data_IF_531700740601
#
_entry.id   IF_531700740601
#
_cell.length_a   1.000
_cell.length_b   1.000
_cell.length_c   1.000
_cell.angle_alpha   90.00
_cell.angle_beta   90.00
_cell.angle_gamma   90.00
#
_symmetry.space_group_name_H-M   'P 1'
#
loop_
_entity.id
_entity.type
_entity.pdbx_description
1 polymer ?
#
# COMPACT_ATOMS: atom_id res chain seq x y z
N UNK A 1 -70.92 5.30 24.30
CA UNK A 1 -70.20 4.56 24.74
C UNK A 1 -69.23 4.23 23.15
N UNK A 2 -68.05 5.19 23.43
CA UNK A 2 -67.09 5.45 21.99
C UNK A 2 -66.16 4.51 21.98
N UNK A 3 -65.45 3.52 21.39
CA UNK A 3 -64.80 2.75 21.04
C UNK A 3 -63.28 3.50 20.36
N UNK A 4 -62.29 4.00 20.32
CA UNK A 4 -61.21 4.20 19.97
C UNK A 4 -60.22 3.23 19.40
N UNK A 5 -60.43 2.75 18.15
CA UNK A 5 -59.56 2.16 17.36
C UNK A 5 -58.41 2.60 17.27
N UNK A 6 -57.19 2.67 18.13
CA UNK A 6 -55.66 3.30 18.00
C UNK A 6 -55.01 2.42 16.78
N UNK A 7 -54.75 2.59 15.29
CA UNK A 7 -54.16 2.24 14.69
C UNK A 7 -52.73 2.69 14.93
N UNK A 8 -51.65 1.51 15.23
CA UNK A 8 -50.32 1.58 15.46
C UNK A 8 -50.00 1.73 13.68
N UNK A 9 -49.24 2.75 13.17
CA UNK A 9 -48.11 2.77 11.69
C UNK A 9 -46.78 2.34 12.32
N UNK A 10 -46.67 1.14 11.53
CA UNK A 10 -44.90 0.29 12.09
C UNK A 10 -44.44 0.95 10.62
N UNK A 11 -43.34 2.17 11.07
CA UNK A 11 -42.14 2.29 9.76
C UNK A 11 -41.36 1.58 9.54
N UNK A 12 -41.21 0.77 8.70
CA UNK A 12 -40.58 -0.17 8.10
C UNK A 12 -39.03 0.81 7.80
N UNK A 13 -38.14 0.70 8.06
CA UNK A 13 -36.62 1.46 8.09
C UNK A 13 -36.15 0.39 7.19
N UNK A 14 -36.38 0.50 5.91
CA UNK A 14 -35.01 -0.41 4.80
C UNK A 14 -33.72 0.11 4.98
N UNK A 15 -32.87 -0.27 5.78
CA UNK A 15 -31.29 -0.36 5.74
C UNK A 15 -30.85 -1.01 4.44
N UNK A 16 -30.91 0.05 3.46
CA UNK A 16 -29.86 -0.97 2.45
C UNK A 16 -28.32 -1.10 3.14
N UNK A 17 -28.29 -2.30 2.97
CA UNK A 17 -26.74 -2.45 3.77
C UNK A 17 -25.94 -3.21 2.05
N UNK A 18 -25.77 -1.77 1.56
CA UNK A 18 -24.38 -2.27 -0.07
C UNK A 18 -23.40 -3.33 0.47
N UNK A 19 -24.13 -4.39 0.15
CA UNK A 19 -22.73 -5.51 -0.11
C UNK A 19 -22.22 -5.51 -1.27
N UNK A 20 -20.15 -4.46 -0.55
CA UNK A 20 -19.35 -4.97 -1.50
C UNK A 20 -18.89 -6.41 -1.63
N UNK A 21 -19.86 -6.80 -2.52
CA UNK A 21 -18.90 -7.91 -3.39
C UNK A 21 -17.62 -8.31 -4.22
N UNK A 22 -16.60 -8.31 -2.85
CA UNK A 22 -15.12 -8.42 -3.24
C UNK A 22 -14.85 -9.68 -4.43
N UNK A 23 -13.97 -9.76 -5.02
CA UNK A 23 -13.87 -10.29 -6.20
C UNK A 23 -13.38 -11.90 -5.25
N UNK A 24 -13.81 -12.70 -5.10
CA UNK A 24 -13.85 -14.28 -4.32
C UNK A 24 -12.94 -14.92 -5.79
N UNK A 25 -11.83 -14.32 -5.25
CA UNK A 25 -10.44 -15.38 -5.82
C UNK A 25 -10.19 -16.28 -4.61
N UNK A 26 -11.03 -17.67 -4.60
CA UNK A 26 -10.32 -18.46 -3.30
C UNK A 26 -8.55 -18.63 -3.06
N UNK A 27 -7.58 -17.74 -2.91
CA UNK A 27 -6.89 -17.60 -2.39
C UNK A 27 -6.80 -17.20 -1.48
N UNK A 28 -6.37 -18.38 -0.35
CA UNK A 28 -6.03 -18.41 1.05
C UNK A 28 -5.45 -17.00 1.46
N UNK A 29 -5.81 -16.18 1.55
CA UNK A 29 -5.10 -14.79 1.84
C UNK A 29 -5.67 -14.73 3.35
N UNK A 30 -4.92 -14.03 4.15
CA UNK A 30 -5.31 -13.27 5.72
C UNK A 30 -4.56 -12.09 5.34
N UNK A 31 -5.34 -11.40 6.57
CA UNK A 31 -4.68 -10.16 7.11
C UNK A 31 -4.03 -10.15 8.33
N UNK A 32 -2.80 -9.38 8.27
CA UNK A 32 -1.75 -9.98 9.31
C UNK A 32 -1.46 -8.02 9.86
N UNK A 33 -1.45 -8.27 11.04
CA UNK A 33 -1.04 -6.78 11.80
C UNK A 33 0.38 -6.54 11.60
N UNK A 34 0.83 -5.06 11.89
CA UNK A 34 2.15 -5.24 12.08
C UNK A 34 2.45 -5.22 13.34
N UNK A 35 3.62 -5.99 13.81
CA UNK A 35 3.99 -5.85 15.55
C UNK A 35 3.86 -5.59 16.19
N UNK A 36 4.81 -4.18 15.72
CA UNK A 36 4.75 -2.73 16.52
C UNK A 36 3.93 -2.14 16.33
N UNK A 37 2.85 -2.44 16.49
CA UNK A 37 1.39 -1.54 16.24
C UNK A 37 1.01 -0.73 17.00
N UNK A 38 2.04 -0.97 18.24
CA UNK A 38 1.71 -0.50 19.73
C UNK A 38 2.69 0.75 20.27
N UNK A 39 3.70 0.61 19.49
CA UNK A 39 4.77 1.69 18.90
C UNK A 39 4.41 2.69 18.19
N UNK A 40 3.04 2.76 17.53
CA UNK A 40 2.57 3.94 16.49
C UNK A 40 2.32 5.12 17.24
N UNK A 41 2.64 6.36 16.98
CA UNK A 41 3.52 6.19 16.05
C UNK A 41 4.96 6.21 15.78
N UNK A 42 5.58 6.11 14.44
CA UNK A 42 7.03 5.57 14.56
C UNK A 42 7.66 6.83 13.64
N UNK A 43 8.79 7.18 13.53
CA UNK A 43 9.15 7.94 12.67
C UNK A 43 10.55 7.42 12.20
N UNK A 44 10.82 7.46 11.14
CA UNK A 44 12.14 7.36 10.43
C UNK A 44 13.04 6.98 10.79
N UNK A 45 13.33 8.15 11.32
CA UNK A 45 14.45 8.66 12.50
C UNK A 45 15.04 7.74 13.63
N UNK A 46 14.06 7.43 13.94
CA UNK A 46 13.83 6.65 15.10
C UNK A 46 14.30 5.04 15.33
N UNK A 47 13.74 4.78 14.15
CA UNK A 47 13.63 3.04 14.02
C UNK A 47 15.45 2.87 13.38
N UNK A 48 16.41 3.09 13.45
CA UNK A 48 17.32 2.94 12.01
C UNK A 48 17.69 1.56 12.63
N UNK A 49 18.35 0.92 11.41
CA UNK A 49 18.14 -0.52 11.61
C UNK A 49 19.95 -0.47 11.19
N UNK A 50 20.71 -1.58 11.40
CA UNK A 50 22.30 -2.14 11.56
C UNK A 50 23.02 -1.08 10.47
N UNK A 51 23.95 -0.29 11.00
CA UNK A 51 24.84 0.15 9.73
C UNK A 51 25.02 -0.97 8.69
N UNK A 52 24.60 -0.51 7.17
CA UNK A 52 24.90 -1.15 6.15
C UNK A 52 23.18 -1.19 5.73
N UNK A 53 22.69 -1.66 6.52
CA UNK A 53 21.01 -1.54 5.98
C UNK A 53 20.61 -1.16 5.33
N UNK A 54 19.54 -1.34 3.86
CA UNK A 54 19.93 -0.29 2.46
C UNK A 54 18.07 -0.85 2.48
N UNK A 55 17.60 0.30 2.25
CA UNK A 55 15.75 0.50 1.70
C UNK A 55 15.36 -0.17 0.06
N UNK A 56 16.26 -0.59 -0.36
CA UNK A 56 16.30 -1.06 -1.61
C UNK A 56 16.01 0.24 -2.26
N UNK A 57 15.45 0.41 -3.89
CA UNK A 57 15.42 1.35 -4.52
C UNK A 57 14.88 2.61 -4.31
N UNK A 58 14.71 2.80 -2.79
CA UNK A 58 13.99 4.28 -2.45
C UNK A 58 15.12 5.15 -2.23
N UNK A 59 14.79 6.34 -3.04
CA UNK A 59 15.87 7.54 -3.09
C UNK A 59 16.24 8.27 -1.40
N UNK A 60 17.09 8.66 -1.69
CA UNK A 60 17.72 9.11 -0.16
C UNK A 60 16.73 9.86 -0.11
N UNK A 61 16.36 10.70 -0.88
CA UNK A 61 15.50 11.97 -0.47
C UNK A 61 14.03 11.58 0.25
N UNK A 62 13.27 10.14 0.86
CA UNK A 62 12.71 10.03 0.96
C UNK A 62 12.95 9.06 2.42
N UNK A 63 12.29 8.86 3.57
CA UNK A 63 12.50 7.97 4.70
C UNK A 63 11.80 6.92 3.78
N UNK A 64 12.65 5.60 3.75
CA UNK A 64 12.71 4.25 3.34
C UNK A 64 12.16 3.49 4.59
N UNK A 65 11.44 2.19 4.43
CA UNK A 65 10.59 1.71 5.48
C UNK A 65 10.74 -0.23 4.81
N UNK A 66 11.14 -0.44 5.58
CA UNK A 66 11.36 -2.27 4.91
C UNK A 66 10.55 -3.13 6.13
N UNK A 67 9.62 -3.67 5.58
CA UNK A 67 9.04 -4.83 6.58
C UNK A 67 9.24 -6.13 6.28
N UNK A 68 9.19 -6.89 6.98
CA UNK A 68 9.46 -8.52 6.55
C UNK A 68 8.43 -9.49 7.29
N UNK A 69 7.77 -9.96 6.54
CA UNK A 69 6.84 -11.51 7.11
C UNK A 69 7.97 -12.46 7.47
N UNK A 70 7.59 -12.51 8.65
CA UNK A 70 8.68 -14.02 9.08
C UNK A 70 8.28 -15.19 8.85
N UNK A 71 9.33 -16.21 8.64
CA UNK A 71 9.07 -17.17 7.89
C UNK A 71 10.34 -17.76 7.20
N UNK A 72 10.13 -19.01 6.71
CA UNK A 72 11.18 -19.12 5.51
C UNK A 72 11.18 -18.62 4.16
N UNK A 73 11.91 -18.24 3.52
CA UNK A 73 12.03 -17.20 2.24
C UNK A 73 11.00 -18.56 1.16
N UNK A 74 9.23 -17.99 0.80
CA UNK A 74 8.49 -18.87 0.16
C UNK A 74 7.66 -19.59 0.94
N UNK A 75 7.62 -19.42 2.17
CA UNK A 75 6.23 -20.17 2.99
C UNK A 75 5.18 -18.86 3.07
N UNK A 76 5.63 -17.63 3.24
CA UNK A 76 4.89 -16.78 3.26
C UNK A 76 5.04 -15.31 2.09
N UNK A 77 4.36 -15.27 1.71
CA UNK A 77 4.30 -14.17 0.44
C UNK A 77 3.49 -12.85 1.02
N UNK A 78 4.20 -11.82 0.59
CA UNK A 78 2.92 -10.27 0.64
C UNK A 78 2.15 -9.78 -0.54
N UNK A 79 1.19 -10.21 -0.36
CA UNK A 79 -0.01 -10.19 -1.59
C UNK A 79 -0.43 -8.61 -1.96
N UNK A 80 -0.74 -7.80 -0.38
CA UNK A 80 -1.00 -6.61 -0.37
C UNK A 80 -0.33 -6.42 0.92
N UNK A 81 0.48 -4.22 0.85
CA UNK A 81 0.81 -4.02 2.23
C UNK A 81 0.13 -2.55 2.37
N UNK A 82 -1.02 -2.05 3.21
CA UNK A 82 -1.24 -0.95 3.70
C UNK A 82 -0.67 -0.16 4.27
N UNK A 83 -0.01 0.82 4.06
CA UNK A 83 0.26 1.39 5.17
C UNK A 83 -0.51 2.99 4.73
N UNK A 84 0.07 3.64 6.03
CA UNK A 84 -0.37 5.15 6.70
C UNK A 84 0.27 5.88 6.99
N UNK A 85 0.71 7.08 6.56
CA UNK A 85 1.69 8.28 7.05
C UNK A 85 1.19 9.16 6.96
N UNK A 86 1.91 10.64 8.15
CA UNK A 86 0.96 11.41 8.38
C UNK A 86 2.92 12.16 8.51
N UNK A 87 2.93 13.42 7.82
CA UNK A 87 2.27 13.53 6.01
C UNK A 87 2.18 12.68 5.37
N UNK A 88 1.26 12.54 4.41
CA UNK A 88 1.48 11.08 3.57
C UNK A 88 0.40 10.38 3.30
N UNK A 89 -0.65 10.22 3.77
CA UNK A 89 -1.78 9.39 3.77
C UNK A 89 -1.57 7.64 3.71
N UNK A 90 -2.77 7.23 3.04
CA UNK A 90 -2.69 5.51 2.85
C UNK A 90 -2.11 5.56 1.54
N UNK A 91 -1.30 4.42 1.37
CA UNK A 91 -0.41 3.92 0.16
C UNK A 91 -0.35 2.51 -0.05
N UNK A 92 -0.92 1.91 -0.85
CA UNK A 92 -1.14 0.38 -1.29
C UNK A 92 0.13 -0.21 -1.61
N UNK A 93 1.13 -0.89 -1.53
CA UNK A 93 1.61 -1.62 -2.41
C UNK A 93 1.56 -3.24 -2.11
N UNK A 94 1.63 -3.46 -3.59
CA UNK A 94 1.61 -4.53 -4.20
C UNK A 94 2.66 -5.09 -4.68
N UNK A 95 3.70 -4.24 -4.81
CA UNK A 95 4.92 -5.07 -5.74
C UNK A 95 6.21 -5.03 -4.29
N UNK A 96 6.90 -6.43 -4.45
CA UNK A 96 7.82 -7.07 -3.26
C UNK A 96 9.06 -7.01 -4.05
N UNK A 97 9.88 -7.62 -2.20
CA UNK A 97 11.15 -7.80 -2.57
C UNK A 97 11.57 -6.66 -3.55
N UNK A 98 13.50 -6.93 -4.07
CA UNK A 98 14.06 -8.20 -3.46
C UNK A 98 14.47 -8.45 -2.14
N UNK A 99 14.86 -9.31 -1.66
CA UNK A 99 15.33 -10.60 -2.36
C UNK A 99 14.07 -11.42 -2.92
N UNK A 100 13.11 -11.91 -1.71
CA UNK A 100 11.95 -12.55 -2.41
C UNK A 100 10.37 -11.86 -1.44
N UNK A 101 9.39 -12.15 -2.16
CA UNK A 101 7.97 -11.39 -1.64
C UNK A 101 7.64 -11.12 -0.22
N UNK A 102 8.44 -12.01 0.86
CA UNK A 102 8.66 -11.67 2.21
C UNK A 102 9.18 -10.69 2.28
N UNK A 103 9.83 -9.30 1.75
CA UNK A 103 10.19 -8.51 1.58
C UNK A 103 9.13 -7.21 1.29
N UNK A 104 9.15 -6.28 1.76
CA UNK A 104 8.40 -5.21 1.45
C UNK A 104 8.70 -3.86 1.56
N UNK A 105 9.03 -3.22 0.73
CA UNK A 105 9.42 -1.63 1.11
C UNK A 105 8.24 -0.58 0.55
N UNK A 106 8.47 0.77 1.45
CA UNK A 106 7.63 1.71 1.49
C UNK A 106 8.42 3.04 1.72
N UNK A 107 7.91 4.03 0.95
CA UNK A 107 8.49 5.50 0.81
C UNK A 107 7.49 6.70 1.35
N UNK A 108 8.20 7.32 2.26
CA UNK A 108 7.12 8.10 3.00
C UNK A 108 8.14 9.78 2.68
N UNK A 109 7.45 11.14 2.93
CA UNK A 109 8.12 11.99 3.07
C UNK A 109 8.83 12.27 3.99
N UNK A 110 10.10 13.18 3.65
CA UNK A 110 10.88 13.36 4.75
C UNK A 110 10.59 14.32 6.52
N UNK A 111 10.81 12.96 6.95
CA UNK A 111 9.90 13.33 8.37
C UNK A 111 8.57 12.90 9.04
N UNK A 112 7.77 11.95 8.41
CA UNK A 112 6.70 11.44 8.00
C UNK A 112 7.13 10.27 9.14
N UNK A 113 5.76 10.23 10.23
CA UNK A 113 5.54 9.08 11.22
C UNK A 113 4.52 7.97 11.07
N UNK A 114 4.52 6.94 10.32
CA UNK A 114 4.00 5.31 10.30
C UNK A 114 2.68 5.60 11.48
N UNK A 115 1.38 5.74 10.83
CA UNK A 115 0.40 5.46 11.83
C UNK A 115 -0.17 4.45 11.76
N UNK A 116 -0.05 3.44 10.56
CA UNK A 116 -1.18 2.41 10.53
C UNK A 116 0.11 1.34 9.39
N UNK A 117 -0.17 0.26 9.77
CA UNK A 117 0.47 -1.08 8.80
C UNK A 117 -0.33 -2.66 8.56
N UNK A 118 -0.68 -2.54 7.98
CA UNK A 118 -1.84 -3.84 7.44
C UNK A 118 -1.59 -4.66 6.75
N UNK A 119 -0.78 -5.73 6.28
CA UNK A 119 -0.74 -6.66 5.04
C UNK A 119 -1.22 -7.74 5.56
N UNK A 120 -2.13 -7.99 4.14
CA UNK A 120 -2.51 -9.22 3.12
C UNK A 120 -1.51 -10.29 2.81
N UNK A 121 -1.77 -11.62 3.46
CA UNK A 121 0.18 -12.74 2.95
C UNK A 121 -0.90 -13.48 2.73
N UNK A 122 -0.23 -14.52 1.93
CA UNK A 122 -0.52 -15.53 1.94
C UNK A 122 0.32 -16.72 2.18
N UNK A 123 0.06 -18.07 2.23
CA UNK A 123 0.90 -19.06 2.83
C UNK A 123 0.50 -19.33 4.17
N UNK A 124 1.80 -20.12 4.65
CA UNK A 124 1.91 -20.74 6.30
C UNK A 124 3.30 -20.72 6.61
N UNK A 125 3.31 -20.29 8.17
CA UNK A 125 5.00 -20.32 8.60
C UNK A 125 5.20 -22.01 8.84
N UNK A 126 6.18 -22.45 8.86
CA UNK A 126 6.65 -23.69 9.49
C UNK A 126 5.96 -24.48 10.34
N UNK A 127 5.24 -25.62 9.79
CA UNK A 127 4.52 -26.52 10.83
C UNK A 127 3.03 -25.63 10.74
N UNK A 128 2.43 -25.05 9.71
CA UNK A 128 1.14 -24.96 8.99
C UNK A 128 0.54 -24.08 9.34
N UNK A 129 1.23 -23.15 10.24
CA UNK A 129 0.38 -22.25 11.21
C UNK A 129 0.29 -20.58 9.92
N UNK A 130 -0.35 -20.21 10.58
CA UNK A 130 -0.99 -18.49 10.03
C UNK A 130 -0.23 -17.92 10.93
N UNK A 131 0.32 -16.54 9.45
CA UNK A 131 1.30 -15.85 10.52
C UNK A 131 0.03 -14.71 11.01
N UNK A 132 0.72 -14.49 12.50
CA UNK A 132 0.22 -13.61 13.22
C UNK A 132 0.26 -12.51 13.30
N UNK A 133 1.29 -11.76 12.79
CA UNK A 133 1.93 -10.46 12.31
C UNK A 133 2.83 -10.62 11.65
N UNK A 134 3.42 -9.57 11.43
CA UNK A 134 4.70 -8.94 10.32
C UNK A 134 5.59 -7.84 10.81
N UNK A 135 7.10 -7.48 10.92
CA UNK A 135 7.52 -6.89 11.40
C UNK A 135 8.03 -5.82 10.29
N UNK A 136 7.99 -4.75 11.08
CA UNK A 136 9.48 -3.05 10.50
C UNK A 136 10.35 -3.69 11.17
N UNK A 137 11.62 -4.36 9.83
CA UNK A 137 12.87 -4.80 10.07
C UNK A 137 14.02 -3.10 10.34
N UNK A 138 13.62 -2.64 9.38
CA UNK A 138 14.64 -1.18 9.51
C UNK A 138 13.75 -0.20 9.07
N UNK A 139 14.15 1.39 9.37
CA UNK A 139 13.85 2.64 8.61
C UNK A 139 15.38 3.12 7.94
N UNK A 140 15.18 3.75 6.99
CA UNK A 140 16.68 4.37 6.14
C UNK A 140 15.65 6.12 6.27
N UNK A 141 16.16 7.00 7.12
CA UNK A 141 15.64 8.29 7.31
C UNK A 141 16.76 8.99 5.85
N UNK A 142 15.70 9.57 5.79
CA UNK A 142 16.13 10.92 3.91
C UNK A 142 17.67 11.53 5.10
N UNK A 143 18.26 11.41 3.68
CA UNK A 143 19.34 12.50 4.21
C UNK A 143 19.51 13.68 3.96
N UNK A 144 18.23 14.26 2.72
CA UNK A 144 17.49 15.38 2.48
C UNK A 144 17.42 16.16 3.61
N UNK A 145 18.21 17.07 4.07
CA UNK A 145 18.12 17.95 5.44
C UNK A 145 16.71 18.59 5.47
N UNK A 146 15.78 18.25 5.96
CA UNK A 146 14.52 19.04 6.05
C UNK A 146 15.09 20.02 7.75
N UNK A 147 15.20 21.09 6.75
CA UNK A 147 15.07 22.32 7.15
C UNK A 147 14.00 22.51 8.09
N UNK A 148 14.15 22.68 9.79
CA UNK A 148 12.90 22.25 10.89
C UNK A 148 11.97 23.61 10.31
N UNK A 149 10.92 22.92 9.29
CA UNK A 149 9.72 23.91 9.62
C UNK A 149 9.34 24.23 10.92
N UNK A 150 9.40 25.83 11.46
CA UNK A 150 9.07 26.24 12.90
C UNK A 150 7.61 25.27 13.05
N UNK A 151 7.63 24.26 14.21
CA UNK A 151 6.84 24.25 15.03
C UNK A 151 6.15 25.68 15.32
N UNK A 152 4.84 26.06 15.12
CA UNK A 152 4.30 26.72 14.95
C UNK A 152 3.80 26.77 16.50
N UNK A 153 4.63 27.47 17.64
CA UNK A 153 3.82 26.94 19.21
C UNK A 153 2.59 28.08 19.15
N UNK A 154 1.04 27.17 18.81
CA UNK A 154 0.28 28.03 19.08
C UNK A 154 0.31 28.06 20.67
N UNK A 155 0.57 29.74 20.80
CA UNK A 155 0.44 30.61 21.75
C UNK A 155 -1.33 30.41 22.15
N UNK A 156 -1.83 30.04 22.89
CA UNK A 156 -2.74 30.21 23.63
C UNK A 156 -2.49 31.82 24.17
N UNK A 157 -3.31 32.73 23.94
CA UNK A 157 -3.55 33.51 24.88
C UNK A 157 -4.13 33.26 26.56
N UNK A 158 -4.06 33.64 27.02
CA UNK A 158 -4.55 33.69 28.79
C UNK A 158 -5.96 34.67 28.33
N UNK A 159 -7.11 34.63 29.21
CA UNK A 159 -8.10 35.30 29.17
C UNK A 159 -7.26 36.17 30.36
N UNK A 160 -7.36 37.55 29.79
CA UNK A 160 -7.49 38.73 30.61
C UNK A 160 -8.80 39.12 30.49
N UNK A 161 -9.06 39.01 31.93
CA UNK A 161 -11.01 40.14 32.40
C UNK A 161 -10.65 41.72 32.79
N UNK A 162 -10.90 42.42 32.06
CA UNK A 162 -11.28 43.86 32.48
C UNK A 162 -11.95 44.48 31.66
N UNK A 163 -13.05 45.16 32.91
CA UNK A 163 -14.57 45.55 31.66
C UNK A 163 -13.84 47.03 31.66
N UNK A 164 -14.40 47.59 30.79
CA UNK A 164 -15.15 49.25 30.52
C UNK A 164 -15.68 49.59 29.25
N UNK A 165 -16.51 50.16 29.15
CA UNK A 165 -17.34 50.84 28.06
C UNK A 165 -16.30 52.14 27.49
N UNK A 166 -16.59 52.34 25.96
CA UNK A 166 -17.44 53.35 25.73
C UNK A 166 -17.14 53.52 23.89
N UNK A 167 -18.35 53.97 23.62
CA UNK A 167 -18.91 54.42 21.90
C UNK A 167 -17.46 55.31 21.07
N UNK A 168 -17.42 54.83 19.84
CA UNK A 168 -17.99 55.83 18.60
C UNK A 168 -17.55 55.33 17.25
N UNK A 169 -18.56 55.42 16.14
CA UNK A 169 -18.13 54.99 14.98
C UNK A 169 -17.45 55.54 13.82
N UNK A 170 -16.92 55.26 13.47
CA UNK A 170 -16.64 55.50 11.93
C UNK A 170 -16.34 54.66 10.73
N UNK A 171 -16.68 54.91 9.73
CA UNK A 171 -16.29 54.15 8.48
C UNK A 171 -15.57 54.53 7.35
N UNK A 172 -14.80 53.42 7.04
CA UNK A 172 -14.16 53.45 5.26
C UNK A 172 -13.90 52.20 5.28
N UNK A 173 -14.39 51.66 4.08
CA UNK A 173 -14.05 51.11 2.61
C UNK A 173 -12.20 51.36 2.29
N UNK A 174 -11.89 50.22 1.87
CA UNK A 174 -11.45 49.84 0.73
C UNK A 174 -11.10 48.48 0.81
N UNK A 175 -11.82 48.07 -0.56
CA UNK A 175 -11.44 47.11 -1.47
C UNK A 175 -10.41 47.06 -2.32
N UNK A 176 -9.05 46.13 -2.35
CA UNK A 176 -8.38 45.87 -3.93
C UNK A 176 -7.63 44.41 -4.19
N UNK A 177 -7.94 43.46 -4.68
CA UNK A 177 -7.14 42.76 -4.66
C UNK A 177 -5.98 42.41 -5.80
N UNK A 178 -5.06 41.95 -5.29
CA UNK A 178 -3.80 41.80 -6.12
C UNK A 178 -3.12 40.65 -6.66
N UNK A 179 -4.56 40.09 -7.71
CA UNK A 179 -3.89 39.19 -8.04
C UNK A 179 -2.15 38.79 -8.97
N UNK A 180 -1.42 38.13 -9.06
CA UNK A 180 -0.39 37.71 -9.78
C UNK A 180 -0.27 36.37 -9.93
N UNK A 181 -0.10 35.76 -10.87
CA UNK A 181 0.30 34.70 -11.40
C UNK A 181 1.22 34.73 -12.37
N UNK A 182 2.39 34.18 -13.10
CA UNK A 182 2.87 34.45 -13.71
C UNK A 182 4.06 33.69 -13.55
N UNK A 183 4.43 32.27 -13.84
CA UNK A 183 4.66 31.22 -15.14
C UNK A 183 6.54 32.01 -14.89
N UNK A 184 7.30 30.67 -14.64
CA UNK A 184 8.72 30.73 -15.80
C UNK A 184 8.48 28.98 -15.97
N UNK A 185 8.84 28.97 -17.10
CA UNK A 185 8.99 27.60 -18.21
C UNK A 185 10.59 27.48 -17.92
N UNK A 186 11.26 25.79 -17.82
CA UNK A 186 12.55 25.79 -18.21
C UNK A 186 12.59 24.59 -17.94
N UNK A 187 12.93 23.67 -19.34
CA UNK A 187 13.57 22.10 -19.06
C UNK A 187 15.38 22.05 -19.53
N UNK A 188 15.46 21.69 -18.52
CA UNK A 188 17.20 21.80 -18.95
C UNK A 188 17.78 19.88 -18.73
N UNK A 189 17.78 19.93 -19.87
CA UNK A 189 18.17 18.25 -20.27
C UNK A 189 19.87 18.72 -20.25
N UNK A 190 20.53 17.82 -19.70
CA UNK A 190 21.92 17.14 -19.97
C UNK A 190 22.45 16.08 -19.69
N UNK A 191 22.38 15.15 -20.96
CA UNK A 191 23.13 13.74 -20.92
C UNK A 191 24.98 14.57 -20.49
N UNK A 192 25.47 13.77 -20.16
CA UNK A 192 26.72 13.28 -20.60
C UNK A 192 27.42 11.96 -19.82
N UNK A 193 27.75 11.09 -20.79
CA UNK A 193 28.56 10.13 -21.18
C UNK A 193 30.18 10.33 -20.65
N UNK A 194 30.75 9.73 -19.92
CA UNK A 194 32.04 9.42 -20.78
C UNK A 194 32.62 8.39 -19.42
N UNK A 195 33.10 7.16 -20.18
CA UNK A 195 33.93 6.10 -19.62
C UNK A 195 35.44 6.33 -19.01
N UNK A 196 35.89 5.24 -17.87
CA UNK A 196 37.03 5.12 -17.77
C UNK A 196 37.75 3.64 -17.09
N UNK A 197 38.16 3.23 -18.08
CA UNK A 197 38.76 1.53 -17.71
C UNK A 197 39.90 1.44 -16.79
N UNK A 198 40.30 0.51 -16.55
CA UNK A 198 41.34 0.07 -15.88
C UNK A 198 41.60 -1.10 -14.94
N UNK A 199 41.60 -2.40 -15.46
CA UNK A 199 41.94 -3.47 -14.87
C UNK A 199 42.82 -3.76 -13.93
N UNK A 200 42.52 -4.74 -12.97
CA UNK A 200 43.52 -6.00 -12.90
C UNK A 200 43.26 -7.44 -12.11
N UNK A 201 43.22 -8.13 -13.46
CA UNK A 201 43.31 -10.07 -13.16
C UNK A 201 43.95 -10.51 -12.03
N UNK A 202 44.20 -11.80 -11.78
CA UNK A 202 44.33 -12.90 -12.14
C UNK A 202 43.16 -13.61 -11.83
N UNK A 203 42.47 -14.68 -12.59
CA UNK A 203 42.65 -16.18 -12.84
C UNK A 203 41.55 -17.12 -12.27
N UNK A 204 40.54 -17.57 -12.88
CA UNK A 204 39.90 -18.54 -12.55
C UNK A 204 40.39 -20.04 -13.19
N UNK A 205 40.70 -21.39 -12.59
CA UNK A 205 40.89 -22.71 -13.26
C UNK A 205 39.40 -23.01 -13.83
N UNK A 206 39.45 -23.75 -15.10
CA UNK A 206 38.84 -24.50 -15.60
C UNK A 206 38.11 -25.60 -15.12
N UNK A 207 36.99 -26.08 -15.43
CA UNK A 207 36.67 -27.33 -15.44
C UNK A 207 35.27 -26.87 -16.52
N UNK A 208 34.99 -27.36 -17.53
CA UNK A 208 34.20 -27.36 -18.98
C UNK A 208 33.02 -28.86 -18.60
N UNK A 209 31.97 -28.90 -19.10
CA UNK A 209 31.39 -29.71 -19.55
C UNK A 209 30.33 -29.73 -19.95
N UNK A 210 30.68 -29.02 -21.54
CA UNK A 210 29.42 -28.98 -22.38
C UNK A 210 28.41 -30.16 -22.96
N UNK A 211 27.27 -29.93 -22.81
CA UNK A 211 26.06 -30.24 -23.55
C UNK A 211 24.65 -29.54 -23.48
N UNK A 212 24.00 -28.75 -24.70
CA UNK A 212 24.02 -29.44 -26.02
C UNK A 212 22.85 -28.90 -26.27
N UNK A 213 22.78 -27.85 -27.40
CA UNK A 213 21.82 -27.87 -28.19
C UNK A 213 20.26 -26.94 -27.38
N UNK A 214 20.08 -25.54 -28.40
CA UNK A 214 19.77 -25.26 -29.59
C UNK A 214 19.49 -23.40 -29.84
N UNK A 215 19.52 -23.30 -30.84
CA UNK A 215 19.49 -21.70 -31.81
C UNK A 215 18.03 -21.55 -31.40
N UNK A 216 17.87 -20.43 -30.83
CA UNK A 216 16.61 -19.59 -30.58
C UNK A 216 16.67 -18.33 -30.01
N UNK A 217 16.80 -17.06 -30.62
CA UNK A 217 16.44 -15.43 -30.08
C UNK A 217 14.81 -15.35 -30.29
N UNK A 218 14.68 -14.94 -28.97
CA UNK A 218 13.65 -14.20 -28.98
C UNK A 218 13.63 -13.34 -27.04
N UNK A 219 12.13 -12.77 -27.67
CA UNK A 219 12.98 -11.65 -26.77
C UNK A 219 12.17 -11.60 -25.07
N UNK A 220 12.70 -10.89 -24.36
CA UNK A 220 12.37 -10.55 -23.23
C UNK A 220 11.00 -11.54 -22.16
N UNK A 221 11.31 -12.69 -21.68
CA UNK A 221 10.16 -13.14 -21.25
C UNK A 221 9.94 -12.56 -20.34
N UNK A 222 9.12 -11.63 -20.20
CA UNK A 222 8.43 -10.45 -19.40
C UNK A 222 7.16 -11.20 -19.94
N UNK A 223 5.77 -12.06 -19.13
CA UNK A 223 4.90 -12.46 -19.50
C UNK A 223 4.63 -13.74 -18.74
N UNK A 224 4.31 -13.65 -17.77
CA UNK A 224 3.15 -14.72 -17.16
C UNK A 224 3.07 -16.35 -17.58
N UNK A 225 3.51 -17.13 -16.78
CA UNK A 225 3.16 -18.43 -17.11
C UNK A 225 2.46 -18.79 -16.24
N UNK A 226 1.13 -18.53 -16.35
CA UNK A 226 -0.04 -18.61 -16.12
C UNK A 226 -0.53 -19.61 -16.72
N UNK A 227 -1.00 -20.72 -16.31
CA UNK A 227 -1.30 -21.57 -17.26
C UNK A 227 -3.14 -21.28 -18.03
N UNK A 228 -3.24 -20.47 -19.35
CA UNK A 228 -4.55 -20.41 -19.66
C UNK A 228 -5.67 -20.83 -19.78
N UNK A 229 -4.58 -21.87 -20.31
CA UNK A 229 -5.23 -23.60 -20.47
C UNK A 229 -6.18 -23.98 -19.32
N UNK A 230 -5.62 -24.01 -18.24
CA UNK A 230 -6.60 -24.43 -16.71
C UNK A 230 -7.58 -23.10 -16.71
N UNK A 231 -7.37 -21.91 -16.93
CA UNK A 231 -8.46 -20.99 -16.65
C UNK A 231 -9.71 -21.17 -17.55
N UNK A 232 -9.02 -21.70 -18.98
CA UNK A 232 -10.37 -21.52 -20.27
C UNK A 232 -11.39 -23.68 -19.70
N UNK A 233 -10.32 -24.07 -19.16
CA UNK A 233 -11.16 -25.42 -18.93
C UNK A 233 -12.13 -25.06 -17.56
N UNK A 234 -12.09 -24.56 -16.87
CA UNK A 234 -12.45 -24.10 -15.45
C UNK A 234 -14.02 -23.19 -16.11
N UNK A 235 -13.12 -21.82 -16.96
CA UNK A 235 -15.11 -21.47 -17.44
C UNK A 235 -15.87 -22.21 -18.11
N UNK A 236 -15.24 -22.90 -18.95
CA UNK A 236 -16.05 -23.88 -19.85
C UNK A 236 -17.00 -25.27 -18.45
N UNK A 237 -16.02 -25.84 -17.77
CA UNK A 237 -17.22 -26.71 -16.96
C UNK A 237 -18.16 -25.78 -15.81
N UNK A 238 -17.76 -24.64 -15.78
CA UNK A 238 -18.88 -23.53 -15.02
C UNK A 238 -20.36 -23.35 -16.30
N UNK A 239 -19.63 -22.80 -16.99
CA UNK A 239 -21.14 -22.64 -17.96
C UNK A 239 -21.88 -24.02 -17.99
N UNK A 240 -21.57 -25.04 -18.00
CA UNK A 240 -22.18 -26.33 -18.23
C UNK A 240 -22.39 -26.86 -17.33
N UNK A 241 -22.37 -26.72 -16.29
CA UNK A 241 -22.75 -26.86 -14.71
C UNK A 241 -24.09 -26.11 -14.14
N UNK A 242 -23.92 -24.87 -14.98
CA UNK A 242 -25.27 -23.73 -14.73
C UNK A 242 -26.33 -24.19 -16.13
N UNK A 243 -25.88 -24.73 -17.25
CA UNK A 243 -26.68 -24.86 -18.13
C UNK A 243 -27.49 -26.55 -17.81
N UNK A 244 -27.12 -27.23 -17.20
CA UNK A 244 -27.31 -27.90 -16.70
C UNK A 244 -28.44 -28.26 -14.95
N UNK A 245 -27.84 -27.41 -14.48
CA UNK A 245 -29.46 -26.85 -13.29
C UNK A 245 -30.01 -26.42 -14.44
N UNK A 246 -29.99 -25.73 -15.32
CA UNK A 246 -31.41 -24.78 -15.53
C UNK A 246 -32.40 -25.59 -16.25
N UNK A 247 -31.52 -26.93 -17.12
CA UNK A 247 -32.34 -28.17 -17.48
C UNK A 247 -33.16 -28.80 -16.85
N UNK A 248 -32.32 -28.99 -15.73
CA UNK A 248 -33.30 -30.10 -14.24
C UNK A 248 -34.35 -29.16 -13.75
N UNK A 249 -34.27 -27.96 -13.89
CA UNK A 249 -35.29 -26.95 -13.07
C UNK A 249 -36.39 -27.09 -13.73
N UNK A 250 -36.16 -27.32 -15.01
CA UNK A 250 -37.63 -27.13 -16.00
C UNK A 250 -37.94 -28.40 -16.22
N UNK A 251 -37.17 -29.39 -16.05
CA UNK A 251 -38.22 -30.69 -15.58
C UNK A 251 -38.60 -31.21 -14.75
N UNK A 252 -38.32 -30.49 -13.58
CA UNK A 252 -39.25 -30.63 -12.08
C UNK A 252 -40.47 -29.72 -11.98
N UNK A 253 -40.48 -28.99 -13.04
CA UNK A 253 -42.07 -28.58 -13.28
C UNK A 253 -43.13 -29.13 -13.97
N UNK A 254 -43.01 -30.15 -14.83
CA UNK A 254 -43.84 -30.51 -15.84
C UNK A 254 -44.14 -32.03 -15.12
N UNK A 255 -44.50 -32.28 -13.92
CA UNK A 255 -45.51 -33.04 -13.24
C UNK A 255 -46.02 -32.47 -12.08
N UNK A 256 -46.63 -31.46 -11.84
CA UNK A 256 -47.69 -31.33 -11.52
C UNK A 256 -49.07 -30.24 -12.47
#
# INVERSE_FOLDING_TARGET
>A
MLRSRKRWAAVATALLLSASAGPAFATDSYEVPLHQAKELPIYAAQYKGKPGETCASIPATKDGWHFIAPGSPNEVSFVKLTVKFEPGGEQVITVFGPPNENHAYAASEPGAKLVSAVALVEGTTGGGKKLEWFNLSHTCPSTATTEPTPSQSSTTPAPSTSTSASTSPSSSTSSSPSASASTSTGPSSSTSTSPSSSVSSPAPSVSASASGGTTGGDLAKTGSDAPVGLLAAMAAALIAAGAFLLVRRRRSGAQG
#
